data_IF_046905017788
#
_entry.id   IF_046905017788
#
_cell.length_a   1.000
_cell.length_b   1.000
_cell.length_c   1.000
_cell.angle_alpha   90.00
_cell.angle_beta   90.00
_cell.angle_gamma   90.00
#
_symmetry.space_group_name_H-M   'P 1'
#
loop_
_entity.id
_entity.type
_entity.pdbx_description
1 polymer ?
#
# COMPACT_ATOMS: atom_id res chain seq x y z
N UNK A 1 15.55 -23.11 -1.05
CA UNK A 1 17.07 -22.55 -1.23
C UNK A 1 16.95 -22.26 0.80
N UNK A 2 17.91 -22.43 1.41
CA UNK A 2 17.76 -22.88 3.20
C UNK A 2 18.26 -21.52 3.21
N UNK A 3 17.57 -20.84 3.84
CA UNK A 3 18.29 -19.32 4.50
C UNK A 3 19.25 -19.55 5.26
N UNK A 4 20.53 -19.28 4.90
CA UNK A 4 22.02 -19.50 5.83
C UNK A 4 21.16 -18.35 7.04
N UNK A 5 21.62 -19.09 8.27
CA UNK A 5 21.16 -18.68 9.49
C UNK A 5 22.84 -17.82 9.83
N UNK A 6 22.28 -16.55 9.14
CA UNK A 6 23.80 -15.92 10.00
C UNK A 6 23.57 -16.01 11.29
N UNK A 7 25.18 -16.50 11.85
CA UNK A 7 25.40 -16.14 13.20
C UNK A 7 25.34 -15.12 13.85
N UNK A 8 24.80 -14.83 15.20
CA UNK A 8 24.80 -13.31 15.67
C UNK A 8 26.59 -12.90 16.11
N UNK A 9 26.59 -11.71 15.33
CA UNK A 9 27.87 -11.16 15.61
C UNK A 9 27.73 -10.53 17.49
N UNK A 10 28.64 -11.47 18.25
CA UNK A 10 28.69 -11.43 19.64
C UNK A 10 29.85 -10.10 19.76
N UNK A 11 29.41 -9.31 19.39
CA UNK A 11 30.06 -8.18 20.50
C UNK A 11 29.22 -7.23 21.29
N UNK A 12 29.11 -7.83 22.88
CA UNK A 12 28.79 -7.22 23.87
C UNK A 12 28.61 -5.96 23.98
N UNK A 13 28.24 -5.38 23.25
CA UNK A 13 27.90 -3.16 23.30
C UNK A 13 27.88 -3.16 25.03
N UNK A 14 28.56 -2.38 25.90
CA UNK A 14 28.40 -1.85 26.72
C UNK A 14 27.03 -1.03 26.95
N UNK A 15 26.14 -1.44 27.64
CA UNK A 15 25.19 -0.08 27.62
C UNK A 15 26.41 1.28 28.19
N UNK A 16 26.28 2.38 27.17
CA UNK A 16 26.33 3.19 28.04
C UNK A 16 25.93 3.77 29.42
N UNK A 17 26.60 3.88 29.83
CA UNK A 17 25.99 4.40 31.51
C UNK A 17 24.70 5.35 31.77
N UNK A 18 24.13 4.52 32.67
CA UNK A 18 22.75 4.79 32.86
C UNK A 18 23.29 6.42 33.53
N UNK A 19 23.01 7.32 32.67
CA UNK A 19 23.08 9.05 33.15
C UNK A 19 21.65 8.87 33.63
N UNK A 20 21.35 8.63 35.20
CA UNK A 20 20.00 8.70 35.99
C UNK A 20 19.87 10.12 35.18
N UNK A 21 19.38 10.41 34.56
CA UNK A 21 18.73 11.36 33.51
C UNK A 21 17.16 11.88 34.10
N UNK A 22 16.88 12.82 35.45
CA UNK A 22 15.25 13.21 35.70
C UNK A 22 14.55 12.29 34.72
N UNK A 23 13.87 10.97 34.67
CA UNK A 23 12.42 10.76 34.16
C UNK A 23 11.86 11.49 33.82
N UNK A 24 11.65 11.47 32.04
CA UNK A 24 10.69 11.88 31.26
C UNK A 24 9.18 11.59 32.46
N UNK A 25 8.85 12.32 32.70
CA UNK A 25 7.05 12.63 33.08
C UNK A 25 6.25 12.69 32.40
N UNK A 26 6.54 12.37 30.97
CA UNK A 26 5.75 11.98 29.75
C UNK A 26 4.17 11.00 30.33
N UNK A 27 3.29 11.39 30.51
CA UNK A 27 2.14 10.71 30.62
C UNK A 27 2.00 9.54 29.43
N UNK A 28 2.84 10.04 28.52
CA UNK A 28 2.24 9.52 26.56
C UNK A 28 3.10 8.78 26.35
N UNK A 29 3.41 7.40 25.83
CA UNK A 29 4.66 6.56 25.59
C UNK A 29 4.56 6.81 23.90
N UNK A 30 3.38 7.03 23.13
CA UNK A 30 3.41 7.48 21.50
C UNK A 30 2.58 8.23 21.66
N UNK A 31 2.94 9.11 20.53
CA UNK A 31 2.33 9.84 19.45
C UNK A 31 2.33 9.33 18.03
N UNK A 32 1.13 9.24 17.70
CA UNK A 32 1.05 9.25 15.75
C UNK A 32 0.45 10.25 15.40
N UNK A 33 1.46 10.96 14.61
CA UNK A 33 1.11 11.70 13.24
C UNK A 33 0.66 10.94 11.90
N UNK A 34 -0.64 11.47 11.40
CA UNK A 34 -1.60 10.59 10.63
C UNK A 34 -2.28 9.31 10.88
N UNK A 35 -3.58 9.41 11.02
CA UNK A 35 -4.39 8.69 11.67
C UNK A 35 -5.11 7.77 10.48
N UNK A 36 -4.57 7.60 9.22
CA UNK A 36 -4.93 6.78 7.83
C UNK A 36 -4.79 5.78 7.81
N UNK A 37 -4.61 4.75 7.46
CA UNK A 37 -4.28 3.63 6.66
C UNK A 37 -2.65 2.82 7.38
N UNK A 38 -2.16 3.57 7.95
CA UNK A 38 -0.21 3.40 8.25
C UNK A 38 -0.30 3.84 10.18
N UNK A 39 -1.06 4.66 10.27
CA UNK A 39 -1.07 5.35 11.91
C UNK A 39 -2.27 5.07 12.46
N UNK A 40 -3.28 4.60 12.36
CA UNK A 40 -4.18 3.69 13.57
C UNK A 40 -4.20 2.18 13.33
N UNK A 41 -4.13 1.83 12.32
CA UNK A 41 -3.65 0.43 13.04
C UNK A 41 -2.39 0.46 13.71
N UNK A 42 -0.79 0.88 14.00
CA UNK A 42 0.27 0.92 14.22
C UNK A 42 -0.43 1.40 16.14
N UNK A 43 -1.47 2.64 16.18
CA UNK A 43 -2.03 3.02 17.35
C UNK A 43 -2.51 2.08 18.27
N UNK A 44 -3.52 1.09 17.36
CA UNK A 44 -4.06 -0.23 17.69
C UNK A 44 -3.09 -0.97 18.29
N UNK A 45 -2.33 -1.55 17.74
CA UNK A 45 -1.18 -2.45 18.04
C UNK A 45 -0.45 -1.83 19.18
N UNK A 46 0.08 -0.63 19.08
CA UNK A 46 0.46 -0.23 20.75
C UNK A 46 -0.12 0.11 21.79
N UNK A 47 -1.36 0.32 21.84
CA UNK A 47 -2.63 0.45 22.83
C UNK A 47 -2.89 -1.26 23.46
N UNK A 48 -2.68 -2.11 22.50
CA UNK A 48 -3.52 -3.73 22.70
C UNK A 48 -2.17 -3.92 23.48
N UNK A 49 -1.29 -3.18 23.72
CA UNK A 49 0.06 -3.87 24.76
C UNK A 49 0.43 -3.32 26.05
N UNK A 50 -0.53 -2.41 26.17
CA UNK A 50 -1.12 -1.01 27.39
C UNK A 50 -0.35 0.00 27.18
N UNK A 51 -0.07 0.68 25.72
CA UNK A 51 0.70 1.49 25.76
C UNK A 51 0.08 2.82 26.27
N UNK A 52 0.27 4.21 26.95
CA UNK A 52 -0.43 4.80 26.45
C UNK A 52 -0.37 5.88 25.45
N UNK A 53 -1.54 5.87 24.47
CA UNK A 53 -1.08 6.44 22.98
C UNK A 53 -1.76 7.75 22.70
N UNK A 54 -1.50 8.47 21.71
CA UNK A 54 -2.20 9.31 21.17
C UNK A 54 -1.88 10.34 20.28
N UNK A 55 -3.26 10.32 19.20
CA UNK A 55 -2.63 10.22 17.93
C UNK A 55 -2.99 12.05 17.16
N UNK A 56 -2.77 12.23 16.31
CA UNK A 56 -2.21 13.89 15.99
C UNK A 56 -2.79 13.33 14.37
N UNK A 57 -4.38 14.15 14.14
CA UNK A 57 -4.42 14.18 12.45
C UNK A 57 -5.04 15.67 12.09
N UNK A 58 -4.99 16.16 11.07
CA UNK A 58 -5.19 17.60 10.78
C UNK A 58 -6.86 17.34 10.31
N UNK A 59 -7.40 16.60 9.96
CA UNK A 59 -8.61 16.29 9.68
C UNK A 59 -9.51 16.51 11.09
N UNK A 60 -10.68 17.08 11.17
CA UNK A 60 -10.81 17.45 13.02
C UNK A 60 -12.58 16.69 12.63
N UNK A 61 -12.68 15.80 11.28
CA UNK A 61 -13.70 14.62 10.94
C UNK A 61 -13.21 13.35 11.54
N UNK A 62 -11.75 13.53 11.08
CA UNK A 62 -11.34 11.75 11.32
C UNK A 62 -11.34 11.72 12.89
N UNK A 63 -10.50 13.28 13.62
CA UNK A 63 -11.01 13.27 15.22
C UNK A 63 -11.54 12.82 15.97
N UNK A 64 -12.81 13.30 15.28
CA UNK A 64 -14.09 13.60 15.76
C UNK A 64 -14.50 12.06 15.49
N UNK A 65 -14.50 11.84 14.73
CA UNK A 65 -15.09 10.09 14.45
C UNK A 65 -14.19 8.98 15.30
N UNK A 66 -12.89 9.07 15.53
CA UNK A 66 -12.12 8.34 16.53
C UNK A 66 -12.48 8.55 17.90
N UNK A 67 -12.67 10.03 17.93
CA UNK A 67 -13.18 10.18 19.78
C UNK A 67 -14.50 9.65 19.86
N UNK A 68 -15.23 9.55 19.23
CA UNK A 68 -16.70 8.99 19.43
C UNK A 68 -16.90 7.40 18.82
N UNK A 69 -15.29 6.71 18.51
CA UNK A 69 -15.87 5.43 18.83
C UNK A 69 -15.91 4.74 17.58
N UNK A 70 -15.65 5.80 16.47
CA UNK A 70 -15.73 5.41 14.76
C UNK A 70 -14.71 5.29 14.17
N UNK A 71 -14.53 4.18 13.57
CA UNK A 71 -13.38 4.09 12.37
C UNK A 71 -13.51 4.87 11.33
N UNK A 72 -12.72 5.06 10.11
CA UNK A 72 -12.31 5.78 8.65
C UNK A 72 -11.78 4.77 8.49
N UNK A 73 -11.07 3.52 8.99
CA UNK A 73 -10.03 2.69 8.25
C UNK A 73 -10.57 1.11 8.42
N UNK A 74 -11.15 0.49 7.18
CA UNK A 74 -11.34 -0.39 6.56
C UNK A 74 -10.98 -1.94 7.76
N UNK A 75 -9.60 -1.93 8.06
CA UNK A 75 -8.67 -2.63 8.75
C UNK A 75 -8.72 -2.42 10.59
N UNK A 76 -9.61 -1.43 11.22
CA UNK A 76 -9.67 -1.37 12.23
C UNK A 76 -10.67 -0.72 12.60
N UNK A 77 -11.64 -2.20 12.75
CA UNK A 77 -13.29 -1.92 13.30
C UNK A 77 -13.45 -0.28 14.12
N UNK A 78 -14.43 -0.08 14.27
CA UNK A 78 -15.62 0.41 15.38
C UNK A 78 -15.18 -0.18 16.87
N UNK A 79 -15.12 -1.21 16.82
CA UNK A 79 -15.33 -2.01 18.41
C UNK A 79 -13.48 -1.98 18.50
N UNK A 80 -12.75 -1.71 17.81
CA UNK A 80 -10.99 -1.78 18.34
C UNK A 80 -11.16 -0.43 18.52
N UNK A 81 -11.54 1.02 17.92
CA UNK A 81 -11.87 2.09 18.64
C UNK A 81 -11.86 2.57 19.44
N UNK A 82 -13.53 1.86 19.94
CA UNK A 82 -13.97 1.58 21.39
C UNK A 82 -13.31 1.43 22.27
N UNK A 83 -12.56 -0.20 21.92
CA UNK A 83 -11.29 -0.24 23.08
C UNK A 83 -10.11 0.55 23.14
N UNK A 84 -9.92 0.84 22.39
CA UNK A 84 -8.59 2.34 22.17
C UNK A 84 -9.03 3.54 23.18
N UNK A 85 -10.47 3.81 22.89
CA UNK A 85 -10.91 5.02 23.55
C UNK A 85 -10.75 4.11 25.27
N UNK A 86 -11.42 3.28 25.21
CA UNK A 86 -11.43 2.81 26.96
C UNK A 86 -10.16 2.46 27.66
N UNK A 87 -8.81 2.20 26.63
CA UNK A 87 -7.69 2.39 27.19
C UNK A 87 -7.06 3.57 27.32
N UNK A 88 -8.04 4.28 27.43
CA UNK A 88 -6.93 5.58 27.34
C UNK A 88 -6.83 6.57 25.83
N UNK A 89 -6.79 6.04 24.84
CA UNK A 89 -6.72 6.69 23.41
C UNK A 89 -7.07 8.17 23.43
N UNK A 90 -6.69 9.06 22.55
CA UNK A 90 -7.35 10.62 22.17
C UNK A 90 -6.72 10.77 21.02
N UNK A 91 -7.61 11.39 20.09
CA UNK A 91 -6.66 12.01 19.08
C UNK A 91 -7.15 13.11 18.88
N UNK A 92 -6.14 14.00 18.41
CA UNK A 92 -6.24 15.43 18.96
C UNK A 92 -5.92 16.48 17.00
N UNK A 93 -6.01 17.31 16.80
CA UNK A 93 -5.97 18.22 15.79
C UNK A 93 -4.81 19.50 15.99
N UNK A 94 -4.31 19.36 17.42
CA UNK A 94 -3.06 20.30 18.05
C UNK A 94 -1.99 20.03 18.29
N UNK A 95 -1.10 20.20 17.94
CA UNK A 95 0.20 19.43 17.73
C UNK A 95 0.91 19.66 19.50
N UNK A 96 0.15 20.10 20.45
CA UNK A 96 0.57 20.43 22.04
C UNK A 96 0.61 19.05 22.18
N UNK A 97 0.07 17.86 21.99
CA UNK A 97 -0.02 16.97 22.69
C UNK A 97 1.57 16.03 22.20
N UNK A 98 2.11 17.05 21.40
CA UNK A 98 3.85 16.00 21.15
C UNK A 98 4.76 16.26 22.19
N UNK A 99 4.21 17.22 22.93
CA UNK A 99 5.21 17.63 24.00
C UNK A 99 5.46 16.34 24.89
N UNK A 100 3.92 15.82 25.34
CA UNK A 100 3.93 14.88 26.29
C UNK A 100 4.83 13.17 26.03
N UNK A 101 5.04 12.86 24.55
CA UNK A 101 5.45 11.73 23.93
C UNK A 101 6.57 11.51 24.24
N UNK A 102 6.80 10.32 24.54
CA UNK A 102 8.49 9.63 24.79
C UNK A 102 8.85 9.26 23.00
N UNK A 103 7.67 8.94 22.61
CA UNK A 103 7.73 8.48 21.10
C UNK A 103 7.08 9.37 20.02
N UNK A 104 7.34 9.89 18.81
CA UNK A 104 6.73 10.63 17.96
C UNK A 104 6.76 9.65 16.57
N UNK A 105 5.55 8.97 16.28
CA UNK A 105 5.92 8.31 14.75
C UNK A 105 4.83 9.26 13.45
N UNK A 106 5.92 9.21 12.60
CA UNK A 106 5.18 10.13 11.17
C UNK A 106 4.97 9.22 10.43
N UNK A 107 3.14 9.26 10.46
CA UNK A 107 2.68 8.60 9.25
C UNK A 107 1.43 9.00 8.06
N UNK A 108 2.48 10.28 7.68
CA UNK A 108 1.38 10.98 7.01
C UNK A 108 1.21 10.47 5.33
N UNK A 109 0.79 11.21 4.65
CA UNK A 109 0.77 10.96 3.40
C UNK A 109 1.94 11.45 2.44
N UNK A 110 2.45 10.58 1.28
CA UNK A 110 3.05 11.11 0.63
C UNK A 110 2.74 11.32 -0.84
N UNK A 111 2.00 12.01 -1.52
CA UNK A 111 1.56 11.10 -2.67
C UNK A 111 2.52 11.47 -3.54
N UNK A 112 2.31 11.94 -4.82
CA UNK A 112 3.42 11.89 -6.24
C UNK A 112 2.61 13.30 -6.03
N UNK A 113 3.78 14.39 -6.58
CA UNK A 113 3.79 15.23 -6.87
C UNK A 113 3.87 15.31 -8.84
N UNK A 114 3.12 16.47 -9.23
CA UNK A 114 3.43 17.05 -10.70
C UNK A 114 4.07 16.24 -11.38
N UNK A 115 5.33 16.60 -11.01
CA UNK A 115 6.76 16.38 -11.84
C UNK A 115 7.18 14.58 -11.50
N UNK A 116 6.55 13.83 -10.75
CA UNK A 116 6.37 12.48 -10.75
C UNK A 116 7.14 12.19 -9.83
N UNK A 117 7.83 13.02 -8.62
CA UNK A 117 8.58 12.71 -7.53
C UNK A 117 7.48 12.55 -6.19
N UNK A 118 8.01 11.93 -4.87
CA UNK A 118 7.30 12.39 -3.88
C UNK A 118 7.07 13.72 -3.40
N UNK A 119 5.72 14.32 -2.87
CA UNK A 119 5.03 15.17 -2.37
C UNK A 119 5.83 14.87 -1.07
N UNK A 120 6.71 15.61 -0.44
CA UNK A 120 7.30 15.42 1.11
C UNK A 120 6.69 16.77 1.77
N UNK A 121 5.49 17.88 1.21
CA UNK A 121 5.03 18.56 1.80
C UNK A 121 4.49 18.00 3.21
N UNK A 122 3.55 17.29 3.77
CA UNK A 122 2.79 16.82 4.67
C UNK A 122 4.16 16.41 4.96
N UNK A 123 5.54 15.10 4.98
CA UNK A 123 6.28 15.06 6.51
C UNK A 123 7.15 16.15 6.50
N UNK A 124 7.39 17.55 5.63
CA UNK A 124 7.99 18.62 6.22
C UNK A 124 7.03 19.36 7.28
N UNK A 125 6.03 19.27 7.14
CA UNK A 125 4.78 19.64 7.63
C UNK A 125 5.09 19.05 9.46
N UNK A 126 4.79 17.69 9.22
CA UNK A 126 4.77 16.96 10.43
C UNK A 126 6.28 17.14 10.93
N UNK A 127 7.09 16.99 10.32
CA UNK A 127 8.88 17.44 10.66
C UNK A 127 8.16 18.53 11.83
N UNK A 128 8.46 19.72 11.05
CA UNK A 128 8.24 20.95 12.14
C UNK A 128 7.81 20.88 12.91
N UNK A 129 6.39 20.52 12.92
CA UNK A 129 5.27 20.24 14.24
C UNK A 129 6.36 19.72 15.60
N UNK A 130 6.95 18.72 14.98
CA UNK A 130 7.52 17.73 15.85
C UNK A 130 8.80 18.47 16.38
N UNK A 131 9.22 19.42 15.41
CA UNK A 131 10.60 20.34 15.98
C UNK A 131 10.05 21.23 16.98
N UNK A 132 8.94 21.76 17.20
CA UNK A 132 8.58 22.81 17.63
C UNK A 132 8.06 22.55 19.01
N UNK A 133 7.93 21.31 19.58
CA UNK A 133 7.42 20.42 20.45
C UNK A 133 8.54 19.54 21.41
N UNK A 134 9.73 19.34 20.53
CA UNK A 134 11.11 18.53 20.55
C UNK A 134 11.75 18.77 22.06
N UNK A 135 11.82 17.33 22.29
CA UNK A 135 12.04 17.90 23.51
C UNK A 135 13.48 16.69 23.99
N UNK A 136 14.81 17.14 24.61
CA UNK A 136 16.28 15.95 24.85
C UNK A 136 15.13 14.07 25.60
N UNK A 137 15.70 13.61 24.75
CA UNK A 137 15.64 12.04 25.35
C UNK A 137 14.19 11.10 24.24
N UNK A 138 13.63 12.11 23.46
CA UNK A 138 12.57 11.82 22.57
C UNK A 138 13.44 10.75 21.89
N UNK A 139 12.52 9.69 20.84
CA UNK A 139 12.57 9.21 19.58
C UNK A 139 11.39 9.80 19.11
N UNK A 140 12.43 9.91 17.78
CA UNK A 140 11.20 10.19 16.16
C UNK A 140 11.22 8.82 14.96
N UNK A 141 10.51 8.51 14.51
CA UNK A 141 10.22 7.62 13.64
C UNK A 141 9.08 8.09 12.37
N UNK A 142 9.86 7.87 11.38
CA UNK A 142 9.50 8.21 10.08
C UNK A 142 9.63 7.07 9.31
N UNK A 143 7.75 7.01 9.36
CA UNK A 143 6.85 5.52 8.55
C UNK A 143 6.77 5.82 7.52
N UNK A 144 6.68 7.59 7.05
CA UNK A 144 6.17 7.27 5.54
C UNK A 144 6.64 6.99 4.50
N UNK A 145 6.29 6.77 3.59
CA UNK A 145 6.96 6.08 2.45
C UNK A 145 7.99 6.97 1.64
N UNK A 146 9.13 7.18 1.35
CA UNK A 146 9.83 7.95 1.00
C UNK A 146 10.87 7.30 -0.08
N UNK A 147 12.37 8.16 -0.41
CA UNK A 147 13.16 8.03 -0.97
C UNK A 147 14.62 7.48 -0.16
N UNK A 148 15.23 6.70 -0.27
CA UNK A 148 16.68 6.94 0.18
C UNK A 148 17.92 8.06 0.79
N UNK A 149 17.66 8.64 1.89
CA UNK A 149 17.81 9.43 2.24
C UNK A 149 17.09 10.92 2.92
N UNK A 150 15.74 10.64 2.72
CA UNK A 150 14.69 11.77 2.67
C UNK A 150 14.96 11.81 4.58
N UNK A 151 15.41 10.82 5.54
CA UNK A 151 15.46 10.86 6.87
C UNK A 151 16.39 11.73 7.50
N UNK A 152 17.69 11.49 6.88
CA UNK A 152 18.86 11.76 7.07
C UNK A 152 18.93 13.42 6.25
N UNK A 153 18.19 13.85 5.33
CA UNK A 153 18.86 15.20 4.32
C UNK A 153 17.40 15.76 4.17
N UNK A 154 16.38 15.26 4.95
CA UNK A 154 15.14 16.34 5.19
C UNK A 154 14.81 16.36 6.58
N UNK A 155 14.28 15.08 6.93
CA UNK A 155 14.02 15.15 8.52
C UNK A 155 14.86 15.83 9.57
N UNK A 156 16.19 14.90 9.49
CA UNK A 156 16.68 14.90 10.71
C UNK A 156 17.01 16.93 10.34
N UNK A 157 17.67 17.82 9.54
CA UNK A 157 18.10 18.75 9.90
C UNK A 157 17.06 19.61 10.20
N UNK A 158 15.36 19.27 9.58
CA UNK A 158 14.06 19.97 10.17
C UNK A 158 14.06 20.25 11.99
N UNK A 159 14.60 18.61 12.16
CA UNK A 159 14.16 18.80 13.41
C UNK A 159 15.65 19.49 14.57
N UNK A 160 16.88 19.43 14.09
CA UNK A 160 17.65 20.14 14.37
C UNK A 160 17.98 21.65 14.36
N UNK A 161 16.66 22.31 13.86
CA UNK A 161 16.47 23.82 13.49
C UNK A 161 15.89 23.69 15.05
N UNK A 162 15.38 23.15 15.78
CA UNK A 162 14.84 23.14 17.50
C UNK A 162 16.50 22.85 18.64
N UNK A 163 17.32 22.94 17.78
CA UNK A 163 18.67 23.06 18.90
C UNK A 163 19.24 22.23 19.33
N UNK A 164 18.51 20.40 19.61
CA UNK A 164 18.97 19.38 20.19
C UNK A 164 19.75 18.71 18.42
N UNK A 165 20.37 17.95 19.02
CA UNK A 165 21.23 17.02 17.88
C UNK A 165 20.55 15.48 17.80
N UNK A 166 20.50 14.95 16.87
CA UNK A 166 19.78 13.85 16.33
C UNK A 166 21.37 12.84 16.79
N UNK A 167 21.05 12.18 17.58
CA UNK A 167 21.86 10.72 18.03
C UNK A 167 22.36 11.20 19.45
N UNK A 168 22.72 12.18 19.69
CA UNK A 168 22.84 12.86 21.27
C UNK A 168 21.70 13.39 22.10
N UNK A 169 21.02 14.09 21.52
CA UNK A 169 19.64 14.41 22.97
C UNK A 169 18.56 14.12 22.33
N UNK A 170 18.72 13.33 20.77
CA UNK A 170 17.08 13.00 20.70
C UNK A 170 17.55 11.71 19.74
N UNK A 171 16.99 10.74 19.43
CA UNK A 171 17.14 9.47 18.45
C UNK A 171 16.23 10.22 17.25
N UNK A 172 16.45 9.55 15.95
CA UNK A 172 16.08 9.41 14.66
C UNK A 172 16.03 7.83 14.43
N UNK A 173 14.59 7.61 13.54
CA UNK A 173 14.84 6.71 13.22
C UNK A 173 13.40 6.24 12.10
N UNK A 174 13.76 5.50 10.96
CA UNK A 174 13.14 5.25 9.88
C UNK A 174 12.60 3.31 9.69
N UNK A 175 11.58 3.61 9.80
CA UNK A 175 11.07 2.04 9.75
C UNK A 175 9.54 1.87 8.60
N UNK A 176 9.83 1.52 7.81
CA UNK A 176 8.41 1.19 6.63
C UNK A 176 7.15 0.58 6.95
N UNK A 177 6.47 0.80 6.80
CA UNK A 177 5.30 0.37 6.99
C UNK A 177 5.28 -0.77 5.85
N UNK A 178 4.94 -2.16 6.00
CA UNK A 178 5.20 -3.30 5.18
C UNK A 178 3.41 -4.17 5.69
N UNK A 179 2.65 -4.19 5.90
CA UNK A 179 1.09 -4.34 5.80
C UNK A 179 0.82 -4.61 4.54
N UNK A 180 0.07 -5.38 4.09
CA UNK A 180 -0.87 -5.89 3.27
C UNK A 180 -2.08 -5.36 3.64
N UNK A 181 -2.87 -4.23 3.43
CA UNK A 181 -4.29 -4.15 3.84
C UNK A 181 -5.17 -5.20 3.47
N UNK A 182 -5.83 -5.69 4.59
CA UNK A 182 -6.85 -7.03 4.27
C UNK A 182 -6.18 -7.84 4.27
N UNK A 183 -5.16 -8.30 4.86
CA UNK A 183 -4.27 -9.52 4.87
C UNK A 183 -4.50 -10.07 6.71
N UNK A 184 -5.45 -11.37 6.75
CA UNK A 184 -6.25 -11.19 7.87
C UNK A 184 -4.92 -12.45 8.40
N UNK A 185 -4.02 -13.01 7.45
CA UNK A 185 -3.10 -13.74 8.39
C UNK A 185 -1.81 -13.37 9.12
N UNK A 186 -1.13 -12.07 8.56
CA UNK A 186 -0.24 -11.13 8.79
C UNK A 186 -0.36 -9.63 8.84
N UNK A 187 -0.79 -9.36 10.38
CA UNK A 187 -0.97 -8.02 10.83
C UNK A 187 0.35 -7.51 11.04
N UNK A 188 0.55 -6.49 11.69
CA UNK A 188 1.59 -5.57 12.03
C UNK A 188 2.51 -6.14 13.07
N UNK A 189 2.20 -7.03 14.08
CA UNK A 189 2.66 -7.86 14.72
C UNK A 189 3.33 -9.04 14.46
N UNK A 190 2.69 -10.10 13.31
CA UNK A 190 3.45 -10.63 12.90
C UNK A 190 4.45 -10.73 11.59
N UNK A 191 4.26 -9.25 10.78
CA UNK A 191 4.97 -8.86 9.58
C UNK A 191 6.36 -8.19 10.41
N UNK A 192 7.53 -9.09 9.85
CA UNK A 192 8.61 -8.17 10.26
C UNK A 192 9.02 -7.13 10.18
N UNK A 193 9.27 -6.37 11.21
CA UNK A 193 9.46 -5.14 10.68
C UNK A 193 10.88 -4.32 11.14
N UNK A 194 11.71 -3.60 9.77
CA UNK A 194 13.01 -3.08 9.35
C UNK A 194 12.63 -1.68 10.25
N UNK A 195 13.82 -1.64 10.71
CA UNK A 195 14.43 -0.80 11.62
C UNK A 195 15.81 -0.03 10.91
N UNK A 196 15.56 1.21 10.84
CA UNK A 196 17.11 2.27 10.18
C UNK A 196 16.89 2.99 11.11
N UNK A 197 18.24 3.58 11.92
CA UNK A 197 18.92 4.36 12.51
C UNK A 197 19.51 5.53 12.34
N UNK A 198 19.54 6.63 12.27
CA UNK A 198 20.46 7.74 11.99
C UNK A 198 22.03 7.69 12.60
N UNK A 199 21.55 6.76 13.68
CA UNK A 199 23.29 6.37 14.62
C UNK A 199 23.05 5.08 15.02
N UNK A 200 23.91 4.09 15.70
CA UNK A 200 23.49 2.98 16.37
C UNK A 200 22.69 3.26 17.44
N UNK A 201 23.10 4.33 18.26
CA UNK A 201 21.66 4.19 19.44
C UNK A 201 20.26 4.90 18.97
N UNK A 202 20.24 5.43 18.08
CA UNK A 202 18.92 6.06 17.55
C UNK A 202 18.36 4.71 17.07
N UNK A 203 19.04 3.76 16.41
CA UNK A 203 18.25 2.23 15.98
C UNK A 203 18.30 1.59 17.39
N UNK A 204 19.17 1.58 18.18
CA UNK A 204 18.47 0.61 19.66
C UNK A 204 17.22 1.12 19.90
N UNK A 205 17.21 2.27 20.41
CA UNK A 205 15.83 2.71 20.70
C UNK A 205 14.68 2.37 20.07
N UNK A 206 14.86 2.87 18.61
CA UNK A 206 13.86 2.37 17.67
C UNK A 206 13.51 1.05 17.89
N UNK A 207 14.60 -0.01 17.75
CA UNK A 207 14.23 -1.59 17.80
C UNK A 207 13.42 -1.80 19.09
N UNK A 208 13.96 -1.10 20.80
CA UNK A 208 13.35 -1.19 22.08
C UNK A 208 11.66 -0.89 21.87
N UNK A 209 11.72 0.14 21.24
CA UNK A 209 10.37 0.39 21.03
C UNK A 209 9.51 -0.29 20.39
N UNK A 210 9.74 -0.25 19.05
CA UNK A 210 8.91 -1.57 18.29
C UNK A 210 8.74 -3.28 19.45
N UNK A 211 10.03 -3.43 19.80
CA UNK A 211 10.03 -4.67 20.48
C UNK A 211 9.02 -5.01 21.52
N UNK A 212 7.99 -3.60 21.41
CA UNK A 212 7.05 -4.38 22.53
C UNK A 212 6.13 -4.87 22.15
N UNK A 213 5.84 -4.53 20.66
CA UNK A 213 4.43 -5.06 20.34
C UNK A 213 4.46 -5.63 19.00
N UNK A 214 5.92 -5.53 18.16
CA UNK A 214 6.08 -6.28 16.74
C UNK A 214 6.95 -7.71 17.31
N UNK A 215 6.76 -8.93 16.83
CA UNK A 215 7.14 -10.36 17.33
C UNK A 215 8.67 -9.81 16.66
N UNK A 216 9.03 -9.66 15.59
CA UNK A 216 10.30 -9.76 15.16
C UNK A 216 11.09 -8.70 14.53
N UNK A 217 11.85 -7.76 15.04
CA UNK A 217 12.71 -6.57 14.20
C UNK A 217 14.08 -6.96 13.43
N UNK A 218 14.09 -6.38 12.43
CA UNK A 218 15.47 -6.49 11.57
C UNK A 218 15.78 -4.99 11.42
N UNK A 219 16.78 -5.08 12.18
CA UNK A 219 17.65 -4.03 12.17
C UNK A 219 18.07 -4.02 11.19
N UNK A 220 18.42 -2.78 10.01
CA UNK A 220 18.81 -2.34 8.82
C UNK A 220 20.51 -1.90 9.30
N UNK A 221 21.06 -1.51 8.42
CA UNK A 221 22.60 -1.11 8.71
C UNK A 221 21.98 0.62 8.63
N UNK A 222 21.63 1.53 8.48
CA UNK A 222 21.01 2.63 8.53
C UNK A 222 19.88 2.58 8.02
N UNK A 223 19.42 3.88 7.74
CA UNK A 223 18.32 4.72 7.75
C UNK A 223 17.60 4.24 6.07
N UNK A 224 18.91 4.78 5.37
CA UNK A 224 18.69 4.38 3.74
C UNK A 224 18.71 3.31 3.31
N UNK A 225 19.20 2.39 4.26
CA UNK A 225 19.02 0.29 3.85
C UNK A 225 17.77 0.78 4.19
N UNK A 226 16.87 0.83 5.10
CA UNK A 226 15.77 0.77 5.31
C UNK A 226 14.62 1.34 4.81
N UNK A 227 14.90 2.23 4.37
CA UNK A 227 14.19 3.25 3.31
C UNK A 227 14.16 2.57 1.65
N UNK A 228 14.95 2.45 1.40
CA UNK A 228 15.15 1.36 0.51
C UNK A 228 15.04 -0.15 0.33
N UNK A 229 14.72 -0.50 1.27
CA UNK A 229 13.69 -1.98 1.53
C UNK A 229 12.56 -1.68 1.03
N UNK A 230 12.10 -0.78 1.42
CA UNK A 230 10.64 -0.85 1.19
C UNK A 230 9.69 -0.80 -0.53
N UNK A 231 11.11 0.21 -1.11
CA UNK A 231 11.38 0.60 -2.44
C UNK A 231 11.81 -0.09 -2.97
N UNK A 232 12.55 -1.19 -3.01
CA UNK A 232 12.98 -2.64 -3.39
C UNK A 232 11.95 -3.69 -3.53
N UNK A 233 10.99 -3.81 -2.37
CA UNK A 233 9.75 -4.90 -2.01
C UNK A 233 9.06 -4.64 -3.23
N UNK A 234 8.34 -3.28 -3.11
CA UNK A 234 7.35 -2.92 -4.63
C UNK A 234 7.68 -2.60 -5.92
N UNK A 235 9.26 -2.49 -6.13
CA UNK A 235 9.41 -2.45 -7.43
C UNK A 235 10.30 -4.17 -7.75
N UNK A 236 10.20 -4.65 -7.08
CA UNK A 236 10.16 -5.82 -7.21
C UNK A 236 8.75 -7.04 -7.46
N UNK A 237 8.07 -6.35 -6.99
CA UNK A 237 6.41 -6.47 -7.66
C UNK A 237 6.07 -6.22 -8.56
N UNK A 238 5.72 -4.93 -8.84
CA UNK A 238 5.64 -3.99 -10.08
C UNK A 238 6.16 -4.52 -11.39
N UNK A 239 7.68 -4.88 -11.03
CA UNK A 239 8.33 -5.66 -12.61
C UNK A 239 8.56 -6.79 -12.65
N UNK A 240 7.83 -7.35 -11.96
CA UNK A 240 7.54 -9.24 -11.97
C UNK A 240 6.02 -9.23 -12.50
N UNK A 241 5.20 -8.43 -12.03
CA UNK A 241 3.70 -8.26 -12.69
C UNK A 241 3.76 -7.68 -14.10
N UNK A 242 4.58 -6.77 -14.11
CA UNK A 242 4.85 -6.16 -15.87
C UNK A 242 5.40 -7.36 -16.45
N UNK A 243 6.47 -8.10 -15.96
CA UNK A 243 6.88 -9.24 -16.73
C UNK A 243 5.73 -10.02 -17.43
N UNK A 244 4.47 -10.60 -15.95
CA UNK A 244 3.95 -11.26 -16.67
C UNK A 244 2.53 -11.21 -17.40
N UNK A 245 2.68 -9.42 -17.27
CA UNK A 245 1.49 -9.33 -18.44
C UNK A 245 1.80 -9.07 -19.35
N UNK A 246 3.35 -8.73 -19.76
CA UNK A 246 3.81 -8.77 -21.58
C UNK A 246 3.90 -10.47 -21.67
N UNK A 247 4.20 -11.39 -20.54
CA UNK A 247 3.89 -12.76 -21.35
C UNK A 247 2.73 -13.19 -21.33
N UNK A 248 1.72 -12.50 -21.06
CA UNK A 248 0.53 -12.64 -21.24
C UNK A 248 0.22 -11.97 -22.64
N UNK A 249 0.27 -11.03 -23.14
CA UNK A 249 0.43 -10.51 -24.36
C UNK A 249 0.53 -11.28 -25.74
N UNK A 250 1.94 -11.72 -25.34
CA UNK A 250 3.56 -12.57 -25.99
C UNK A 250 2.69 -13.95 -26.54
N UNK A 251 2.16 -14.68 -25.93
CA UNK A 251 1.77 -15.84 -25.48
C UNK A 251 0.55 -16.32 -26.14
N UNK A 252 -0.67 -15.19 -26.29
CA UNK A 252 -1.20 -15.31 -26.71
C UNK A 252 -1.12 -15.61 -28.04
N UNK A 253 -0.30 -14.31 -28.72
CA UNK A 253 0.24 -14.37 -30.52
C UNK A 253 1.00 -15.63 -30.47
N UNK A 254 1.47 -16.21 -29.88
CA UNK A 254 2.20 -17.64 -30.24
C UNK A 254 1.40 -18.80 -29.89
N UNK A 255 0.00 -18.71 -29.48
CA UNK A 255 -0.75 -19.50 -28.88
C UNK A 255 -0.42 -20.53 -27.73
N UNK A 256 0.03 -19.99 -26.97
CA UNK A 256 0.51 -20.65 -25.48
C UNK A 256 -0.14 -19.91 -24.15
N UNK A 257 -0.50 -21.18 -23.77
CA UNK A 257 -1.86 -20.70 -22.02
C UNK A 257 -0.19 -20.36 -21.27
N UNK A 258 -0.34 -19.36 -20.86
CA UNK A 258 0.35 -17.86 -20.07
C UNK A 258 -0.18 -18.52 -18.73
N UNK A 259 -1.25 -19.03 -18.31
CA UNK A 259 -1.48 -19.02 -17.36
C UNK A 259 -1.19 -20.66 -16.43
N UNK A 260 -1.15 -21.73 -17.49
CA UNK A 260 -0.58 -22.88 -17.84
C UNK A 260 0.87 -23.18 -17.42
N UNK A 261 1.73 -22.14 -18.18
CA UNK A 261 3.06 -22.12 -17.99
C UNK A 261 3.18 -21.31 -17.14
N UNK A 262 2.63 -20.48 -16.48
CA UNK A 262 3.37 -20.05 -14.86
C UNK A 262 2.98 -20.85 -13.96
N UNK A 263 2.06 -21.55 -14.47
CA UNK A 263 1.74 -22.98 -13.27
C UNK A 263 2.46 -23.76 -12.85
N UNK A 264 3.47 -24.00 -14.16
CA UNK A 264 4.20 -25.35 -14.56
C UNK A 264 5.67 -24.54 -14.10
N UNK A 265 5.47 -23.49 -14.17
CA UNK A 265 7.31 -22.74 -13.96
C UNK A 265 7.22 -22.45 -12.22
N UNK A 266 5.90 -22.47 -11.99
CA UNK A 266 5.59 -22.60 -10.52
C UNK A 266 6.37 -24.11 -8.88
N UNK A 267 5.92 -24.80 -9.92
CA UNK A 267 6.51 -26.56 -9.28
C UNK A 267 7.71 -26.31 -8.90
N UNK A 268 8.43 -25.38 -9.64
CA UNK A 268 10.34 -25.16 -9.38
C UNK A 268 10.44 -24.75 -7.91
N UNK A 269 11.04 -25.55 -6.69
CA UNK A 269 10.98 -24.90 -5.39
C UNK A 269 12.06 -24.40 -5.13
N UNK A 270 12.40 -23.64 -6.43
CA UNK A 270 13.78 -22.35 -5.84
C UNK A 270 13.39 -21.71 -7.05
N UNK A 271 13.80 -20.07 -7.12
CA UNK A 271 14.72 -19.44 -8.11
C UNK A 271 13.01 -19.04 -9.08
N UNK A 272 11.97 -18.95 -8.66
CA UNK A 272 10.77 -18.67 -9.25
C UNK A 272 9.66 -18.42 -7.95
N UNK A 273 9.35 -16.86 -8.27
CA UNK A 273 7.97 -16.78 -7.71
C UNK A 273 6.96 -16.69 -8.60
N UNK A 274 6.15 -17.25 -8.71
CA UNK A 274 4.50 -16.91 -9.58
C UNK A 274 3.99 -15.62 -9.14
N UNK A 275 3.58 -14.95 -10.35
CA UNK A 275 3.16 -13.76 -10.71
C UNK A 275 2.30 -13.92 -11.89
N UNK A 276 1.11 -13.36 -11.25
CA UNK A 276 -0.18 -13.20 -12.26
C UNK A 276 -0.44 -11.88 -13.41
N UNK A 277 -0.95 -12.34 -14.60
CA UNK A 277 -1.04 -11.38 -15.52
C UNK A 277 -2.44 -10.74 -14.87
N UNK A 278 -2.48 -9.07 -15.25
CA UNK A 278 -3.77 -8.30 -14.27
C UNK A 278 -4.01 -7.48 -15.50
N UNK A 279 -5.16 -6.95 -15.83
CA UNK A 279 -6.05 -6.28 -16.52
C UNK A 279 -5.13 -4.54 -16.23
N UNK A 280 -3.94 -4.47 -15.08
CA UNK A 280 -3.26 -3.40 -14.89
C UNK A 280 -2.82 -4.11 -13.05
N UNK A 281 -2.10 -2.83 -13.07
CA UNK A 281 -1.64 -2.30 -11.32
C UNK A 281 -2.28 -1.07 -11.00
N UNK A 282 -2.82 -1.30 -10.08
CA UNK A 282 -3.58 -0.43 -9.03
C UNK A 282 -3.09 -0.44 -7.82
N UNK A 283 -3.83 0.64 -6.81
CA UNK A 283 -3.48 0.51 -5.27
C UNK A 283 -2.75 1.76 -5.05
N UNK A 284 -2.15 2.35 -3.87
CA UNK A 284 -1.23 3.19 -3.78
C UNK A 284 0.22 3.02 -3.53
N UNK A 285 0.48 1.76 -3.69
CA UNK A 285 1.63 1.45 -3.00
C UNK A 285 2.88 1.11 -4.10
N UNK A 286 2.43 0.12 -5.07
CA UNK A 286 2.95 -0.52 -6.61
C UNK A 286 3.05 -0.08 -7.12
N UNK A 287 2.17 1.01 -7.78
CA UNK A 287 2.01 2.36 -9.55
C UNK A 287 3.06 2.92 -8.85
N UNK A 288 3.23 3.45 -7.36
CA UNK A 288 3.69 5.24 -6.81
C UNK A 288 4.90 5.00 -6.14
N UNK A 289 5.30 3.97 -5.08
CA UNK A 289 6.20 3.90 -4.60
C UNK A 289 7.88 3.50 -5.48
N UNK A 290 7.81 3.13 -6.53
CA UNK A 290 8.86 2.45 -7.69
C UNK A 290 9.08 3.69 -8.16
N UNK A 291 8.08 4.94 -8.36
CA UNK A 291 8.48 6.61 -8.37
C UNK A 291 9.32 7.12 -8.50
N UNK A 292 9.86 7.02 -6.83
CA UNK A 292 10.45 7.45 -5.59
C UNK A 292 11.78 7.51 -6.17
N UNK A 293 12.21 5.81 -6.13
CA UNK A 293 13.38 5.76 -6.30
C UNK A 293 13.26 6.27 -7.80
N UNK A 294 12.70 5.97 -8.80
CA UNK A 294 12.94 6.61 -9.91
C UNK A 294 13.18 8.43 -9.81
N UNK A 295 12.17 9.00 -9.13
CA UNK A 295 12.66 10.34 -9.51
C UNK A 295 14.29 10.36 -8.28
N UNK A 296 14.10 9.83 -7.06
CA UNK A 296 15.85 9.97 -6.81
C UNK A 296 17.14 9.68 -7.46
N UNK A 297 17.32 8.23 -8.29
CA UNK A 297 17.92 8.45 -9.10
C UNK A 297 18.10 9.32 -10.27
N UNK A 298 16.94 9.93 -11.33
CA UNK A 298 16.84 11.26 -12.03
C UNK A 298 17.85 11.95 -11.37
N UNK A 299 17.09 12.68 -10.38
CA UNK A 299 17.53 13.66 -9.95
C UNK A 299 19.15 14.28 -9.21
N UNK A 300 19.31 12.97 -8.67
CA UNK A 300 20.68 12.65 -8.05
C UNK A 300 22.03 12.24 -8.94
N UNK A 301 21.30 11.35 -9.81
CA UNK A 301 22.38 10.65 -10.60
C UNK A 301 22.06 10.91 -12.21
N UNK A 302 21.75 11.55 -12.40
CA UNK A 302 21.11 11.98 -13.93
C UNK A 302 20.57 11.03 -15.17
N UNK A 303 20.61 9.95 -14.79
CA UNK A 303 19.67 8.76 -15.61
C UNK A 303 18.81 8.31 -15.02
N UNK A 304 17.73 7.60 -16.21
CA UNK A 304 16.71 6.79 -15.65
C UNK A 304 16.66 5.74 -14.62
N UNK A 305 15.69 5.33 -13.77
CA UNK A 305 16.10 3.98 -13.59
C UNK A 305 15.15 2.98 -14.58
N UNK A 306 15.77 1.99 -15.08
CA UNK A 306 14.92 1.63 -16.96
C UNK A 306 14.21 0.72 -16.31
N UNK A 307 14.10 -0.16 -15.09
CA UNK A 307 13.45 -1.67 -15.00
C UNK A 307 11.94 -0.96 -14.37
N UNK A 308 11.96 0.13 -13.81
CA UNK A 308 10.62 0.95 -13.31
C UNK A 308 10.19 1.94 -14.46
N UNK A 309 10.14 2.03 -15.62
CA UNK A 309 9.87 3.00 -16.44
C UNK A 309 9.51 2.13 -17.22
N UNK A 310 10.16 0.61 -18.12
CA UNK A 310 9.59 -0.51 -18.46
C UNK A 310 8.66 -1.03 -17.95
N UNK A 311 8.68 -1.01 -16.43
CA UNK A 311 7.27 -1.76 -15.81
C UNK A 311 6.11 -1.02 -16.19
N UNK A 312 6.55 0.69 -16.20
CA UNK A 312 5.11 1.41 -15.86
C UNK A 312 4.86 1.22 -16.92
N UNK A 313 5.44 1.03 -18.13
CA UNK A 313 4.93 1.42 -19.91
C UNK A 313 4.57 0.14 -20.09
N UNK A 314 4.55 -0.71 -19.93
CA UNK A 314 3.77 -2.06 -19.99
C UNK A 314 2.75 -2.31 -18.83
N UNK A 315 2.61 -2.10 -17.72
CA UNK A 315 1.03 -2.19 -16.78
C UNK A 315 0.75 -1.23 -17.25
N UNK A 316 0.66 0.29 -17.79
CA UNK A 316 -0.13 0.95 -18.76
C UNK A 316 -0.79 0.54 -19.46
N UNK A 317 -0.10 -0.01 -20.24
CA UNK A 317 -1.17 -0.54 -21.64
C UNK A 317 -1.91 -2.17 -21.18
N UNK A 318 -2.10 -2.70 -20.20
CA UNK A 318 -2.75 -3.49 -20.27
C UNK A 318 -4.24 -3.28 -20.26
N UNK A 319 -4.98 -1.85 -19.53
CA UNK A 319 -6.16 -1.38 -19.87
C UNK A 319 -6.75 -1.50 -20.93
N UNK A 320 -5.38 -1.08 -22.25
CA UNK A 320 -6.22 -0.72 -23.48
C UNK A 320 -6.10 -2.11 -24.28
N UNK A 321 -4.74 -3.48 -24.33
CA UNK A 321 -4.97 -4.65 -24.47
C UNK A 321 -6.39 -5.41 -23.85
N UNK A 322 -6.88 -5.30 -22.69
CA UNK A 322 -8.28 -5.77 -22.18
C UNK A 322 -9.42 -5.32 -23.17
N UNK A 323 -9.75 -3.86 -23.13
CA UNK A 323 -10.51 -3.41 -24.15
C UNK A 323 -10.35 -4.23 -25.68
N UNK A 324 -8.78 -4.21 -26.15
CA UNK A 324 -8.88 -4.72 -27.48
C UNK A 324 -9.29 -5.98 -27.41
N UNK A 325 -8.87 -6.56 -26.34
CA UNK A 325 -9.29 -8.49 -26.58
C UNK A 325 -11.05 -8.73 -26.02
N UNK A 326 -11.69 -7.56 -25.42
CA UNK A 326 -12.81 -7.33 -25.43
C UNK A 326 -13.08 -6.83 -26.47
N UNK A 327 -12.82 -6.07 -27.55
CA UNK A 327 -13.91 -6.38 -28.61
C UNK A 327 -13.03 -7.30 -29.64
N UNK A 328 -11.98 -7.97 -29.85
CA UNK A 328 -12.45 -8.91 -30.83
C UNK A 328 -12.94 -10.02 -30.19
N UNK A 329 -13.86 -10.17 -28.84
CA UNK A 329 -14.40 -11.20 -28.24
C UNK A 329 -15.85 -10.99 -29.06
N UNK A 330 -16.03 -9.74 -29.01
CA UNK A 330 -17.66 -9.30 -29.58
C UNK A 330 -17.20 -9.22 -30.73
N UNK A 331 -16.55 -9.20 -31.40
CA UNK A 331 -16.36 -9.43 -33.09
C UNK A 331 -16.45 -11.15 -33.45
N UNK A 332 -16.18 -11.64 -33.24
CA UNK A 332 -16.04 -13.25 -33.10
C UNK A 332 -17.21 -13.30 -32.72
N UNK A 333 -18.05 -13.10 -32.22
CA UNK A 333 -19.33 -13.44 -31.74
C UNK A 333 -20.41 -12.45 -32.54
N UNK A 334 -20.00 -11.79 -33.77
CA UNK A 334 -20.40 -10.75 -34.94
C UNK A 334 -21.04 -9.72 -34.60
N UNK A 335 -20.51 -9.29 -33.31
CA UNK A 335 -20.94 -7.71 -32.80
C UNK A 335 -19.96 -6.59 -32.31
N UNK A 336 -20.05 -5.55 -32.58
CA UNK A 336 -19.60 -4.31 -32.48
C UNK A 336 -19.39 -4.29 -31.13
N UNK A 337 -17.87 -3.58 -30.78
CA UNK A 337 -17.90 -3.23 -29.65
C UNK A 337 -18.62 -1.56 -29.19
N UNK A 338 -18.90 -0.83 -30.60
CA UNK A 338 -19.64 0.19 -30.71
C UNK A 338 -21.08 -0.12 -29.90
N UNK A 339 -21.62 0.84 -28.97
CA UNK A 339 -23.22 -0.07 -28.68
C UNK A 339 -23.61 -1.32 -28.18
N UNK A 340 -22.78 -1.97 -27.64
CA UNK A 340 -22.78 -3.19 -26.94
C UNK A 340 -22.64 -2.73 -25.43
N UNK A 341 -23.18 -3.61 -24.77
CA UNK A 341 -23.76 -3.43 -23.04
C UNK A 341 -22.41 -4.36 -22.77
N UNK A 342 -21.72 -3.67 -21.71
CA UNK A 342 -20.53 -4.20 -21.04
C UNK A 342 -20.44 -4.01 -19.85
N UNK A 343 -20.85 -5.03 -18.77
CA UNK A 343 -20.95 -5.66 -17.64
C UNK A 343 -19.62 -5.74 -16.91
N UNK A 344 -18.61 -5.16 -16.05
CA UNK A 344 -17.59 -4.70 -15.41
C UNK A 344 -17.82 -5.37 -13.86
N UNK A 345 -17.09 -6.27 -13.42
CA UNK A 345 -17.02 -7.09 -12.31
C UNK A 345 -15.75 -7.00 -11.37
N UNK A 346 -16.36 -6.47 -10.25
CA UNK A 346 -15.21 -5.95 -9.58
C UNK A 346 -14.78 -4.56 -9.69
N UNK A 347 -14.59 -3.34 -9.52
CA UNK A 347 -14.02 -2.47 -9.83
C UNK A 347 -12.98 -1.77 -8.83
N UNK A 348 -12.94 -2.33 -7.69
CA UNK A 348 -11.78 -2.26 -6.92
C UNK A 348 -10.27 -2.77 -7.75
N UNK A 349 -8.80 -1.96 -6.69
CA UNK A 349 -7.51 -2.43 -7.02
C UNK A 349 -7.37 -4.09 -6.72
N UNK A 350 -8.21 -4.44 -5.82
CA UNK A 350 -7.65 -5.55 -4.76
C UNK A 350 -9.28 -6.59 -4.27
N UNK A 351 -9.17 -7.71 -4.08
CA UNK A 351 -10.38 -8.39 -4.22
C UNK A 351 -10.93 -8.17 -2.49
N UNK A 352 -12.38 -8.55 -2.07
CA UNK A 352 -12.35 -8.27 -0.66
C UNK A 352 -12.22 -6.89 -0.18
N UNK A 353 -11.63 -5.68 -0.42
CA UNK A 353 -11.75 -4.27 -0.10
C UNK A 353 -13.01 -3.13 -1.05
N UNK A 354 -12.71 -1.96 -0.16
CA UNK A 354 -13.40 -1.08 -1.31
C UNK A 354 -12.95 0.23 -1.87
N UNK A 355 -11.87 -0.27 -1.93
CA UNK A 355 -10.41 0.55 -2.52
C UNK A 355 -10.59 0.87 -4.19
N UNK A 356 -10.64 1.91 -4.36
CA UNK A 356 -10.82 2.50 -5.72
C UNK A 356 -9.84 3.13 -6.37
N UNK A 357 -8.70 3.41 -5.48
CA UNK A 357 -7.02 4.11 -5.55
C UNK A 357 -6.83 3.60 -6.65
N UNK A 358 -6.49 4.19 -7.74
CA UNK A 358 -5.57 3.91 -9.38
C UNK A 358 -5.83 2.61 -9.63
N UNK A 359 -7.34 2.60 -9.43
CA UNK A 359 -7.99 0.87 -10.19
C UNK A 359 -8.16 0.51 -11.49
N UNK A 360 -7.41 -0.33 -11.92
CA UNK A 360 -7.60 -0.69 -13.79
C UNK A 360 -8.85 -0.53 -14.00
N UNK A 361 -9.63 -0.24 -13.51
CA UNK A 361 -11.72 -0.43 -13.96
C UNK A 361 -11.78 0.88 -14.24
N UNK A 362 -10.88 2.14 -13.91
CA UNK A 362 -10.87 3.45 -14.37
C UNK A 362 -10.66 3.40 -15.68
N UNK A 363 -9.41 3.45 -16.28
CA UNK A 363 -8.75 3.41 -17.49
C UNK A 363 -9.71 2.47 -18.35
N UNK A 364 -9.76 1.26 -17.96
CA UNK A 364 -10.65 0.55 -18.86
C UNK A 364 -12.45 0.78 -19.47
N UNK A 365 -13.08 1.53 -18.18
CA UNK A 365 -14.03 2.24 -18.59
C UNK A 365 -13.87 3.18 -19.62
N UNK A 366 -12.79 3.99 -18.94
CA UNK A 366 -12.60 5.55 -20.08
C UNK A 366 -12.48 4.68 -21.75
N UNK A 367 -11.41 3.69 -21.67
CA UNK A 367 -11.79 3.58 -23.00
C UNK A 367 -12.43 2.37 -23.29
N UNK A 368 -13.49 1.91 -22.83
CA UNK A 368 -14.73 1.70 -23.52
C UNK A 368 -15.63 2.13 -23.83
N UNK A 369 -16.19 3.33 -22.63
CA UNK A 369 -17.15 4.68 -23.33
C UNK A 369 -16.44 5.09 -24.59
N UNK A 370 -14.90 5.47 -24.76
CA UNK A 370 -14.26 5.88 -25.62
C UNK A 370 -14.69 5.21 -27.28
N UNK A 371 -14.75 4.34 -27.11
CA UNK A 371 -15.19 3.24 -28.47
C UNK A 371 -16.49 3.18 -28.36
N UNK A 372 -17.47 3.71 -27.39
CA UNK A 372 -19.19 4.13 -27.40
C UNK A 372 -19.78 2.98 -27.25
N UNK A 373 -19.19 1.70 -26.57
CA UNK A 373 -19.71 1.17 -25.36
C UNK A 373 -20.60 1.35 -23.87
N UNK A 374 -21.78 0.40 -24.09
CA UNK A 374 -22.82 1.22 -22.73
C UNK A 374 -21.64 0.01 -21.33
N UNK A 375 -21.59 1.13 -20.50
CA UNK A 375 -20.63 0.67 -19.71
C UNK A 375 -21.49 0.13 -18.27
N UNK A 376 -21.90 -0.61 -17.83
CA UNK A 376 -22.20 -0.84 -16.27
C UNK A 376 -21.16 -1.50 -15.24
N UNK A 377 -21.52 -1.15 -13.53
CA UNK A 377 -20.50 -2.14 -13.15
C UNK A 377 -21.57 -3.17 -12.00
N UNK A 378 -20.98 -4.04 -11.45
CA UNK A 378 -21.23 -4.70 -9.82
C UNK A 378 -20.03 -4.77 -9.17
N UNK A 379 -20.15 -4.64 -7.95
CA UNK A 379 -18.78 -4.46 -6.96
C UNK A 379 -19.73 -4.69 -5.43
N UNK A 380 -19.61 -5.75 -5.19
CA UNK A 380 -20.01 -6.14 -3.78
C UNK A 380 -19.70 -5.37 -2.50
N UNK A 381 -18.56 -4.50 -2.67
CA UNK A 381 -17.99 -3.20 -2.25
C UNK A 381 -18.31 -1.86 -2.08
N UNK A 382 -18.78 -1.66 -3.42
CA UNK A 382 -18.42 -0.43 -3.98
C UNK A 382 -20.66 0.06 -4.14
N UNK A 383 -20.92 0.77 -3.83
CA UNK A 383 -22.39 1.22 -3.80
C UNK A 383 -22.29 2.39 -5.07
N UNK A 384 -21.52 3.06 -5.35
CA UNK A 384 -21.48 3.90 -6.39
C UNK A 384 -20.02 4.50 -6.52
N UNK A 385 -19.83 4.85 -7.79
CA UNK A 385 -18.40 4.79 -8.89
C UNK A 385 -18.82 6.00 -9.86
N UNK A 386 -17.63 6.63 -10.12
CA UNK A 386 -17.71 7.69 -11.54
C UNK A 386 -16.19 7.23 -11.32
N UNK A 387 -16.14 7.71 -13.34
CA UNK A 387 -14.97 7.96 -13.43
C UNK A 387 -15.25 9.19 -14.91
N UNK A 388 -14.09 9.74 -14.84
CA UNK A 388 -14.24 11.32 -15.21
C UNK A 388 -15.46 11.96 -14.94
N UNK A 389 -15.57 11.95 -13.45
CA UNK A 389 -16.98 13.10 -12.84
C UNK A 389 -18.53 12.11 -13.28
N UNK A 390 -18.08 11.20 -14.32
CA UNK A 390 -19.53 10.78 -15.17
C UNK A 390 -19.65 9.18 -14.14
N UNK A 391 -20.91 9.24 -13.39
CA UNK A 391 -21.54 8.27 -12.67
C UNK A 391 -21.49 6.95 -13.76
N UNK A 392 -21.00 5.46 -13.66
CA UNK A 392 -20.76 4.99 -13.98
C UNK A 392 -22.19 3.94 -13.24
N UNK A 393 -23.21 3.15 -14.14
CA UNK A 393 -24.43 2.66 -13.43
C UNK A 393 -23.94 1.59 -13.11
N UNK A 394 -24.61 1.09 -11.50
CA UNK A 394 -24.44 0.08 -11.06
C UNK A 394 -25.54 -0.75 -11.18
N UNK A 395 -25.43 -2.59 -11.40
CA UNK A 395 -26.54 -3.12 -11.77
C UNK A 395 -26.65 -3.81 -9.96
N UNK A 396 -27.96 -4.17 -9.92
CA UNK A 396 -28.03 -4.44 -8.68
C UNK A 396 -28.50 -6.15 -8.56
N UNK A 397 -29.15 -6.77 -9.60
CA UNK A 397 -29.31 -8.33 -9.72
C UNK A 397 -28.31 -8.86 -10.48
N UNK A 398 -27.29 -9.32 -10.45
CA UNK A 398 -26.09 -10.10 -10.91
C UNK A 398 -26.49 -10.83 -12.43
N UNK A 399 -27.68 -11.91 -11.63
CA UNK A 399 -27.67 -12.92 -12.26
C UNK A 399 -28.94 -12.50 -13.71
N UNK A 400 -29.85 -11.12 -13.51
CA UNK A 400 -30.61 -10.77 -14.23
C UNK A 400 -29.61 -10.28 -15.41
N UNK A 401 -28.77 -9.14 -14.88
CA UNK A 401 -27.82 -8.73 -15.71
C UNK A 401 -26.57 -9.23 -16.28
N UNK A 402 -26.22 -10.77 -15.78
CA UNK A 402 -25.17 -11.46 -16.78
C UNK A 402 -25.88 -11.78 -18.05
N UNK A 403 -27.25 -12.10 -17.88
CA UNK A 403 -28.51 -12.43 -19.56
C UNK A 403 -28.05 -11.72 -20.38
N UNK A 404 -28.06 -10.23 -19.83
CA UNK A 404 -28.45 -8.91 -20.49
C UNK A 404 -27.57 -8.72 -21.47
N UNK A 405 -26.27 -8.68 -20.55
CA UNK A 405 -25.21 -7.52 -21.13
C UNK A 405 -24.37 -8.75 -22.51
N UNK A 406 -24.15 -7.94 -23.71
CA UNK A 406 -23.27 -8.46 -24.45
C UNK A 406 -22.17 -8.90 -24.19
N UNK A 407 -21.23 -8.37 -22.99
CA UNK A 407 -20.08 -9.16 -22.42
C UNK A 407 -19.96 -8.68 -21.16
N UNK A 408 -19.42 -9.63 -20.45
CA UNK A 408 -19.05 -9.73 -19.21
C UNK A 408 -17.46 -9.21 -18.89
N UNK A 409 -17.27 -8.67 -17.77
CA UNK A 409 -15.68 -8.73 -17.89
C UNK A 409 -15.54 -9.20 -16.34
N UNK A 410 -14.44 -9.60 -16.10
CA UNK A 410 -14.13 -10.17 -14.70
C UNK A 410 -13.02 -9.39 -14.28
N UNK A 411 -12.63 -7.93 -13.69
CA UNK A 411 -12.10 -7.45 -13.48
C UNK A 411 -11.58 -7.50 -12.09
N UNK A 412 -11.79 -7.99 -11.92
CA UNK A 412 -11.35 -8.19 -9.97
C UNK A 412 -12.34 -9.47 -9.23
N UNK A 413 -11.48 -10.26 -8.74
CA UNK A 413 -12.08 -11.94 -8.34
C UNK A 413 -12.75 -11.77 -6.63
N UNK A 414 -13.28 -10.87 -6.36
CA UNK A 414 -14.06 -10.96 -5.01
C UNK A 414 -14.45 -12.26 -4.62
N UNK A 415 -14.17 -12.30 -3.07
CA UNK A 415 -14.81 -14.09 -2.42
C UNK A 415 -16.43 -14.22 -2.66
N UNK A 416 -16.95 -13.00 -2.38
CA UNK A 416 -18.41 -12.71 -2.97
C UNK A 416 -19.18 -13.26 -3.93
N UNK A 417 -18.04 -13.52 -5.17
CA UNK A 417 -18.21 -14.06 -6.29
C UNK A 417 -18.46 -15.70 -6.63
N UNK A 418 -19.44 -15.52 -6.85
CA UNK A 418 -20.08 -17.39 -7.28
C UNK A 418 -19.94 -17.56 -8.67
N UNK A 419 -18.21 -17.80 -9.05
CA UNK A 419 -16.84 -18.09 -9.96
C UNK A 419 -17.84 -18.92 -11.20
N UNK A 420 -18.39 -20.33 -10.64
CA UNK A 420 -18.96 -21.35 -11.40
C UNK A 420 -20.16 -20.54 -12.27
N UNK A 421 -21.27 -20.13 -11.27
CA UNK A 421 -22.66 -19.50 -11.55
C UNK A 421 -22.64 -18.57 -12.84
N UNK A 422 -21.01 -17.24 -12.87
CA UNK A 422 -20.82 -16.41 -13.54
C UNK A 422 -20.48 -17.04 -14.69
N UNK A 423 -20.24 -17.85 -14.94
CA UNK A 423 -19.97 -19.10 -15.77
C UNK A 423 -20.56 -19.24 -16.50
N UNK A 424 -22.09 -20.15 -16.33
CA UNK A 424 -22.48 -21.14 -16.86
C UNK A 424 -23.83 -19.85 -17.05
N UNK A 425 -23.85 -18.63 -16.65
CA UNK A 425 -24.74 -17.54 -16.90
C UNK A 425 -24.81 -16.40 -17.65
N UNK A 426 -23.45 -16.16 -18.11
CA UNK A 426 -22.58 -14.85 -18.28
C UNK A 426 -22.88 -15.61 -20.43
N UNK A 427 -23.15 -14.40 -21.04
CA UNK A 427 -23.39 -14.86 -22.78
C UNK A 427 -22.27 -14.67 -22.91
N UNK A 428 -21.36 -14.03 -23.18
CA UNK A 428 -19.99 -13.52 -23.27
C UNK A 428 -19.07 -13.48 -21.63
N UNK A 429 -18.02 -14.27 -21.07
CA UNK A 429 -17.30 -13.45 -20.15
C UNK A 429 -15.70 -13.72 -20.48
N UNK A 430 -15.30 -12.61 -20.11
CA UNK A 430 -13.82 -12.34 -20.36
C UNK A 430 -13.16 -12.12 -18.61
N UNK A 431 -12.99 -13.38 -18.14
CA UNK A 431 -11.87 -13.32 -17.39
C UNK A 431 -10.73 -12.87 -17.72
N UNK A 432 -10.12 -11.50 -16.73
CA UNK A 432 -8.85 -11.18 -16.78
C UNK A 432 -8.28 -11.43 -15.46
N UNK A 433 -8.64 -12.44 -14.51
CA UNK A 433 -7.72 -13.24 -13.53
C UNK A 433 -7.09 -13.99 -13.59
N UNK A 434 -7.53 -15.09 -14.65
CA UNK A 434 -7.35 -16.63 -14.82
C UNK A 434 -7.63 -17.15 -13.15
N UNK A 435 -9.16 -16.74 -13.19
CA UNK A 435 -9.62 -17.99 -11.92
C UNK A 435 -10.75 -19.09 -12.90
N UNK A 436 -11.35 -18.86 -13.45
CA UNK A 436 -12.33 -19.40 -14.38
C UNK A 436 -11.80 -20.06 -15.57
N UNK A 437 -11.83 -21.57 -15.41
CA UNK A 437 -11.09 -22.24 -16.78
C UNK A 437 -12.13 -23.46 -17.06
N UNK A 438 -12.81 -22.74 -18.18
CA UNK A 438 -13.88 -23.09 -18.24
C UNK A 438 -14.19 -22.83 -20.11
N UNK A 439 -14.58 -24.03 -21.01
CA UNK A 439 -14.63 -23.88 -22.33
C UNK A 439 -15.99 -22.57 -22.55
N UNK A 440 -15.40 -21.73 -23.80
CA UNK A 440 -16.63 -20.92 -23.92
C UNK A 440 -16.08 -19.38 -22.53
N UNK A 441 -15.01 -19.34 -21.78
CA UNK A 441 -14.86 -18.50 -21.55
C UNK A 441 -13.52 -17.41 -21.83
N UNK A 442 -13.11 -16.81 -22.20
CA UNK A 442 -11.97 -16.48 -22.60
C UNK A 442 -11.28 -15.78 -21.24
N UNK A 443 -9.52 -15.96 -21.38
CA UNK A 443 -8.87 -15.83 -20.16
C UNK A 443 -7.82 -14.77 -21.08
N UNK A 444 -7.56 -13.82 -19.97
CA UNK A 444 -6.47 -12.86 -20.05
C UNK A 444 -4.84 -13.21 -20.56
#
# INVERSE_FOLDING_TARGET
>A
MQVERTQPLGDRIEPLGDTEGQGLTGEVELAVIGLGYVGLPLAREAVSVGLRVVGLDLDPHVVAGLNSGRSHVDDVSDDDVRRMREAGFTAYTDDACLERAQTVVICVPTPLSDDGGPDLGAVISATRAVAGRLRRGQLVVLESTTYPGTTEEVVRPLLEESGLRVGEDVALAFSPERIDPGNTRHGLRETPKVVGGCTPSCAVRAVTFYGKFVNMIVQAKGTREAEMAKLLENTYRHVNIALVNELAIISRELHVDVWDAIRCAGTKPFGFQAFRPSPGVGGHCIPIDPNYLSYKVRSSLGYEFRFVELAQEINRRMPEYVVRRAQDLLNTAGRPLHGSRVLLLGVTYKPDVADLRETPAEPVTRLLRERQAEVAFHDPHVERWSVDGVAVPRVGDLTAALREYDLTILLQDHSAYDLPTLADTAGLLFDTRGRIFKPGVEVL
#
